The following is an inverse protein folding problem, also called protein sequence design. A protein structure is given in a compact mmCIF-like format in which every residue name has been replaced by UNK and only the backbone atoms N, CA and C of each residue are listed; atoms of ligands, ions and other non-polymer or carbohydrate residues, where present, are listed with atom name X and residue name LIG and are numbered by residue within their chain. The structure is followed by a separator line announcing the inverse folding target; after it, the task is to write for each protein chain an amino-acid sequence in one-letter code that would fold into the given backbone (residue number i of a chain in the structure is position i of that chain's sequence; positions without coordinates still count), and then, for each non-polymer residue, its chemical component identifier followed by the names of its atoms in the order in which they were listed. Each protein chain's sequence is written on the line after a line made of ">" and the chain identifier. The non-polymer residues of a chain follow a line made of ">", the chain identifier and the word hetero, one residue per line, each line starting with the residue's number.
data_IF_076049249482
#
_entry.id   IF_076049249482
#
_cell.length_a   1.000
_cell.length_b   1.000
_cell.length_c   1.000
_cell.angle_alpha   90.00
_cell.angle_beta   90.00
_cell.angle_gamma   90.00
#
_symmetry.space_group_name_H-M   'P 1'
#
loop_
_entity.id
_entity.type
_entity.pdbx_description
1 polymer ?
#
# COMPACT_ATOMS: atom_id res chain seq x y z
N UNK A 1 27.68 -24.93 45.54
CA UNK A 1 27.69 -26.16 44.58
C UNK A 1 26.29 -25.94 43.75
N UNK A 2 26.57 -26.08 42.62
CA UNK A 2 25.83 -26.18 41.30
C UNK A 2 25.67 -27.30 40.77
N UNK A 3 24.69 -28.16 40.64
CA UNK A 3 24.13 -29.55 40.17
C UNK A 3 24.14 -29.09 38.38
N UNK A 4 24.21 -30.37 38.05
CA UNK A 4 24.50 -30.60 36.67
C UNK A 4 23.14 -30.12 35.68
N UNK A 5 23.36 -29.36 34.66
CA UNK A 5 21.72 -29.39 33.23
C UNK A 5 21.69 -31.02 33.32
N UNK A 6 20.66 -31.42 32.91
CA UNK A 6 20.35 -32.30 32.29
C UNK A 6 19.35 -31.62 30.84
N UNK A 7 20.43 -32.52 29.46
CA UNK A 7 19.41 -32.02 28.43
C UNK A 7 18.87 -32.50 27.42
N UNK A 8 18.36 -31.95 26.48
CA UNK A 8 17.69 -32.44 25.54
C UNK A 8 16.33 -33.16 25.44
N UNK A 9 15.13 -32.46 24.82
CA UNK A 9 13.66 -33.55 24.25
C UNK A 9 13.60 -32.75 23.13
N UNK A 10 13.53 -33.79 21.77
CA UNK A 10 13.62 -33.41 20.28
C UNK A 10 12.30 -32.52 19.55
N UNK A 11 12.75 -31.97 18.56
CA UNK A 11 12.41 -30.98 17.83
C UNK A 11 11.08 -31.45 16.87
N UNK A 12 10.07 -31.42 17.09
CA UNK A 12 8.80 -31.56 15.61
C UNK A 12 8.60 -30.56 15.07
N UNK A 13 9.67 -30.64 13.75
CA UNK A 13 8.74 -29.30 12.91
C UNK A 13 7.68 -30.26 11.79
N UNK A 14 6.73 -30.29 12.26
CA UNK A 14 5.91 -30.85 11.23
C UNK A 14 5.41 -29.34 10.26
N UNK A 15 5.65 -29.57 8.70
CA UNK A 15 5.90 -28.56 7.87
C UNK A 15 4.34 -29.08 7.27
N UNK A 16 3.48 -28.03 7.55
CA UNK A 16 2.23 -28.14 7.13
C UNK A 16 2.35 -27.81 5.34
N UNK A 17 1.05 -28.72 4.46
CA UNK A 17 1.48 -28.82 3.11
C UNK A 17 0.53 -27.69 2.60
N UNK A 18 1.38 -26.53 1.69
CA UNK A 18 0.90 -25.73 0.93
C UNK A 18 0.19 -26.49 -0.29
N UNK A 19 -1.39 -26.78 -0.18
CA UNK A 19 -2.25 -26.86 -1.80
C UNK A 19 -2.49 -26.05 -1.90
N UNK A 20 -1.97 -26.39 -3.72
CA UNK A 20 -2.17 -25.28 -4.18
C UNK A 20 -3.32 -24.72 -5.20
N UNK A 21 -3.44 -23.57 -5.53
CA UNK A 21 -4.16 -22.85 -6.59
C UNK A 21 -5.15 -23.46 -7.39
N UNK A 22 -5.90 -24.31 -7.48
CA UNK A 22 -6.53 -24.76 -8.51
C UNK A 22 -7.40 -23.51 -9.25
N UNK A 23 -6.62 -23.57 -10.71
CA UNK A 23 -7.03 -23.11 -12.01
C UNK A 23 -7.93 -23.74 -12.92
N UNK A 24 -9.11 -23.56 -12.83
CA UNK A 24 -10.17 -24.35 -13.90
C UNK A 24 -10.00 -23.29 -15.02
N UNK A 25 -10.27 -24.11 -16.40
CA UNK A 25 -10.59 -23.64 -17.19
C UNK A 25 -11.64 -22.90 -18.28
N UNK A 26 -11.21 -22.26 -19.01
CA UNK A 26 -12.66 -21.60 -19.41
C UNK A 26 -13.88 -22.24 -20.50
N UNK A 27 -14.70 -22.37 -20.30
CA UNK A 27 -16.23 -22.86 -21.24
C UNK A 27 -16.38 -21.43 -21.89
N UNK A 28 -16.66 -21.84 -23.15
CA UNK A 28 -17.09 -21.55 -24.76
C UNK A 28 -18.42 -21.73 -24.93
N UNK A 29 -19.71 -20.55 -25.34
CA UNK A 29 -20.44 -20.33 -26.25
C UNK A 29 -21.63 -20.22 -25.59
N UNK A 30 -22.92 -20.39 -26.13
CA UNK A 30 -23.19 -19.32 -27.72
C UNK A 30 -23.59 -18.11 -27.74
N UNK A 31 -23.40 -16.93 -28.91
CA UNK A 31 -24.04 -16.19 -28.99
C UNK A 31 -24.83 -16.36 -29.87
N UNK A 32 -26.46 -16.14 -30.60
CA UNK A 32 -26.31 -14.98 -31.34
C UNK A 32 -28.30 -14.15 -31.21
N UNK A 33 -28.43 -13.10 -31.44
CA UNK A 33 -27.85 -12.41 -32.75
C UNK A 33 -29.13 -11.35 -32.66
N UNK A 34 -28.65 -9.76 -33.43
CA UNK A 34 -29.26 -8.98 -33.44
C UNK A 34 -30.07 -8.02 -32.98
N UNK A 35 -29.58 -7.10 -33.00
CA UNK A 35 -29.90 -5.79 -33.78
C UNK A 35 -29.05 -4.50 -34.43
N UNK A 36 -29.18 -4.06 -35.49
CA UNK A 36 -28.92 -2.90 -36.01
C UNK A 36 -29.02 -1.64 -35.24
N UNK A 37 -28.33 -0.85 -35.27
CA UNK A 37 -28.88 0.48 -35.16
C UNK A 37 -27.76 1.25 -35.77
N UNK A 38 -27.98 1.67 -36.92
CA UNK A 38 -27.12 2.84 -37.36
C UNK A 38 -27.06 4.24 -36.48
N UNK A 39 -26.78 5.07 -36.78
CA UNK A 39 -26.41 6.26 -35.62
C UNK A 39 -25.45 7.51 -36.08
N UNK A 40 -25.11 7.47 -37.07
CA UNK A 40 -24.13 8.96 -37.20
C UNK A 40 -25.11 9.61 -36.93
N UNK A 41 -24.05 11.03 -36.56
CA UNK A 41 -24.18 12.41 -37.24
C UNK A 41 -22.80 12.77 -36.88
N UNK A 42 -22.81 13.92 -37.68
CA UNK A 42 -21.11 14.63 -38.18
C UNK A 42 -20.67 15.54 -37.17
N UNK A 43 -19.65 15.78 -37.83
CA UNK A 43 -18.83 16.98 -37.86
C UNK A 43 -18.83 17.78 -36.33
N UNK A 44 -17.47 17.91 -35.86
CA UNK A 44 -16.97 18.95 -34.86
C UNK A 44 -16.01 19.42 -34.85
N UNK A 45 -14.49 19.68 -36.35
CA UNK A 45 -13.14 20.25 -35.48
C UNK A 45 -13.40 21.18 -34.20
N UNK A 46 -11.94 21.59 -33.78
CA UNK A 46 -12.23 21.61 -32.25
C UNK A 46 -12.03 22.91 -31.69
N UNK A 47 -12.48 23.19 -29.92
CA UNK A 47 -11.94 24.86 -29.76
C UNK A 47 -10.71 24.61 -29.92
N UNK A 48 -10.08 26.44 -30.62
CA UNK A 48 -8.95 26.96 -29.79
C UNK A 48 -8.60 27.13 -28.48
N UNK A 49 -7.38 27.44 -28.10
CA UNK A 49 -6.82 28.05 -27.11
C UNK A 49 -5.50 27.53 -26.23
N UNK A 50 -4.21 27.95 -26.34
CA UNK A 50 -3.46 27.38 -25.55
C UNK A 50 -3.81 27.93 -24.00
N UNK A 51 -4.10 27.14 -23.29
CA UNK A 51 -4.37 27.01 -21.79
C UNK A 51 -3.43 26.59 -21.36
N UNK A 52 -2.56 27.57 -20.75
CA UNK A 52 -1.28 26.94 -19.84
C UNK A 52 -1.23 26.08 -18.99
N UNK A 53 -1.28 24.82 -19.37
CA UNK A 53 -1.35 24.06 -18.50
C UNK A 53 -0.04 23.95 -17.06
N UNK A 54 -0.46 24.70 -16.15
CA UNK A 54 0.27 24.70 -15.11
C UNK A 54 1.38 23.28 -14.90
N UNK A 55 2.15 23.52 -14.78
CA UNK A 55 3.08 22.37 -14.96
C UNK A 55 2.56 21.11 -13.94
N UNK A 56 1.88 20.12 -13.61
CA UNK A 56 1.45 18.72 -13.00
C UNK A 56 2.94 18.79 -12.37
N UNK A 57 2.93 18.55 -10.89
CA UNK A 57 4.18 18.17 -10.15
C UNK A 57 4.55 16.86 -9.92
N UNK A 58 5.55 16.79 -10.63
CA UNK A 58 6.62 15.57 -10.98
C UNK A 58 6.42 14.88 -10.19
N UNK A 59 5.70 13.54 -10.07
CA UNK A 59 5.34 12.98 -8.64
C UNK A 59 6.54 12.42 -7.92
N UNK A 60 7.55 12.43 -7.30
CA UNK A 60 8.21 11.92 -6.55
C UNK A 60 8.13 10.31 -6.74
N UNK A 61 9.28 9.52 -6.94
CA UNK A 61 8.54 8.11 -6.77
C UNK A 61 8.58 7.83 -5.34
N UNK A 62 7.84 6.94 -4.98
CA UNK A 62 7.46 6.36 -3.79
C UNK A 62 8.06 5.52 -3.28
N UNK A 63 9.47 6.36 -2.58
CA UNK A 63 10.38 5.64 -1.63
C UNK A 63 9.80 4.34 -1.34
N UNK A 64 9.79 2.66 -1.48
CA UNK A 64 9.32 1.07 -1.02
C UNK A 64 9.29 1.50 0.48
N UNK A 65 8.38 1.47 0.98
CA UNK A 65 8.08 1.22 2.68
C UNK A 65 8.93 0.17 2.95
N UNK A 66 9.83 0.34 3.80
CA UNK A 66 10.56 -1.54 4.49
C UNK A 66 9.30 -1.88 5.54
N UNK A 67 8.93 -3.07 5.23
CA UNK A 67 8.28 -3.69 5.88
C UNK A 67 9.08 -4.20 7.54
N UNK A 68 9.00 -4.18 8.25
CA UNK A 68 10.13 -4.41 9.74
C UNK A 68 8.94 -5.15 10.61
N UNK A 69 9.38 -6.52 11.12
CA UNK A 69 8.51 -6.79 12.37
C UNK A 69 9.02 -6.36 14.08
N UNK A 70 8.35 -5.58 14.79
CA UNK A 70 8.54 -4.79 15.64
C UNK A 70 8.64 -5.85 16.86
N UNK A 71 9.58 -6.47 18.02
CA UNK A 71 8.99 -6.80 19.16
C UNK A 71 8.44 -6.12 20.54
N UNK A 72 7.15 -5.59 20.85
CA UNK A 72 6.74 -4.72 21.45
C UNK A 72 5.67 -5.38 22.79
N UNK A 73 6.18 -4.79 23.77
CA UNK A 73 5.39 -5.58 25.27
C UNK A 73 3.98 -4.84 24.55
N UNK A 74 3.16 -6.06 24.70
CA UNK A 74 1.78 -5.72 24.64
C UNK A 74 0.70 -4.71 25.43
N UNK A 75 0.96 -4.36 26.19
CA UNK A 75 0.69 -3.16 27.23
C UNK A 75 0.86 -2.15 26.15
N UNK A 76 2.25 -1.61 26.18
CA UNK A 76 3.20 -0.41 25.12
C UNK A 76 2.13 -0.59 23.64
N UNK A 77 1.69 -1.67 23.00
CA UNK A 77 0.99 -1.64 21.91
C UNK A 77 -0.14 -1.33 22.44
N UNK A 78 -0.80 -1.40 23.20
CA UNK A 78 -2.22 -1.50 23.65
C UNK A 78 -2.23 0.05 23.96
N UNK A 79 -1.49 0.89 24.69
CA UNK A 79 -1.55 2.41 25.06
C UNK A 79 -0.68 3.27 23.73
N UNK A 80 0.00 2.91 22.97
CA UNK A 80 0.22 3.39 21.51
C UNK A 80 -1.04 3.47 20.70
N UNK A 81 -1.68 2.25 20.46
CA UNK A 81 -3.03 2.27 19.95
C UNK A 81 -4.09 3.15 20.25
N UNK A 82 -4.60 3.19 22.10
CA UNK A 82 -5.71 4.37 22.38
C UNK A 82 -4.92 5.55 21.81
N UNK A 83 -3.49 6.12 22.35
CA UNK A 83 -3.40 7.25 22.19
C UNK A 83 -3.40 7.70 19.96
N UNK A 84 -3.02 6.55 19.21
CA UNK A 84 -3.35 6.85 18.06
C UNK A 84 -4.86 7.09 17.51
N UNK A 85 -5.39 6.29 18.33
CA UNK A 85 -6.80 6.87 18.23
C UNK A 85 -7.71 8.31 18.37
N UNK A 86 -6.88 8.39 20.04
CA UNK A 86 -7.19 9.79 20.39
C UNK A 86 -6.76 10.80 18.99
N UNK A 87 -5.82 10.37 18.28
CA UNK A 87 -5.26 11.65 17.23
C UNK A 87 -6.37 11.25 16.01
N UNK A 88 -6.38 10.23 15.95
CA UNK A 88 -7.27 9.84 14.57
C UNK A 88 -6.55 9.14 13.95
N UNK A 89 -5.42 8.75 14.27
CA UNK A 89 -3.99 8.18 13.48
C UNK A 89 -4.43 6.76 13.45
N UNK A 90 -3.34 5.85 12.32
CA UNK A 90 -3.22 5.05 12.52
C UNK A 90 -2.65 4.21 13.90
N UNK A 91 -1.99 3.20 14.29
CA UNK A 91 -0.75 2.61 15.32
C UNK A 91 0.42 2.79 14.22
N UNK A 92 0.30 2.54 13.27
CA UNK A 92 1.83 2.67 12.49
C UNK A 92 2.38 4.23 12.18
N UNK A 93 1.27 5.12 11.49
CA UNK A 93 1.34 5.95 11.97
C UNK A 93 1.93 7.02 13.22
N UNK A 94 1.32 6.19 14.40
CA UNK A 94 1.82 7.37 15.31
C UNK A 94 3.01 6.78 15.92
N UNK A 95 3.40 5.51 15.64
CA UNK A 95 4.65 4.61 15.95
C UNK A 95 5.81 5.72 14.82
N UNK A 96 5.64 5.69 13.67
CA UNK A 96 6.25 6.55 12.80
C UNK A 96 6.75 7.81 13.11
N UNK A 97 6.27 8.31 13.63
CA UNK A 97 5.98 9.84 14.25
C UNK A 97 6.35 10.09 15.24
N UNK A 98 6.21 9.05 16.07
CA UNK A 98 7.42 8.80 17.44
C UNK A 98 9.00 8.57 17.44
N UNK A 99 8.97 8.12 16.01
CA UNK A 99 10.29 7.69 15.92
C UNK A 99 11.03 8.56 15.45
N UNK A 100 10.44 9.47 14.35
CA UNK A 100 11.16 10.49 13.51
C UNK A 100 11.18 11.57 14.14
N UNK A 101 10.34 11.74 15.37
CA UNK A 101 10.59 13.02 16.52
C UNK A 101 11.50 12.63 17.21
N UNK A 102 12.21 11.16 18.11
CA UNK A 102 12.91 10.98 18.72
C UNK A 102 13.93 11.35 17.97
N UNK A 103 14.40 10.50 16.46
CA UNK A 103 15.46 10.77 15.74
C UNK A 103 15.76 12.33 15.41
N UNK A 104 15.02 12.77 15.22
CA UNK A 104 15.28 14.17 15.20
C UNK A 104 15.61 14.96 16.45
N UNK A 105 15.18 14.89 18.08
CA UNK A 105 15.64 15.66 18.67
C UNK A 105 16.45 14.72 19.49
N UNK A 106 17.14 13.54 18.95
CA UNK A 106 18.57 13.32 19.13
C UNK A 106 19.64 13.86 18.20
N UNK A 107 19.24 14.31 16.88
CA UNK A 107 19.81 15.02 16.09
C UNK A 107 20.38 13.69 15.13
N UNK A 108 19.63 12.72 14.98
CA UNK A 108 20.02 11.72 13.96
C UNK A 108 19.01 11.43 12.82
N UNK A 109 18.05 12.22 12.57
CA UNK A 109 17.31 12.62 11.24
C UNK A 109 17.96 12.33 10.32
N UNK A 110 18.24 11.12 9.41
CA UNK A 110 18.68 11.14 7.51
C UNK A 110 18.66 12.72 7.56
N UNK A 111 19.23 13.13 6.57
CA UNK A 111 18.47 14.78 5.92
C UNK A 111 17.62 14.67 4.70
N UNK A 112 17.81 12.85 4.19
CA UNK A 112 17.17 12.52 3.31
C UNK A 112 15.73 11.74 3.66
N UNK A 113 15.39 11.92 4.64
CA UNK A 113 13.97 11.79 5.09
C UNK A 113 12.79 12.44 4.99
N UNK A 114 12.18 11.72 3.94
CA UNK A 114 11.14 12.30 2.78
C UNK A 114 9.97 13.00 4.58
N UNK A 115 9.38 14.14 3.90
CA UNK A 115 7.69 14.33 4.57
C UNK A 115 6.80 13.07 5.05
N UNK A 116 6.42 13.21 6.31
CA UNK A 116 4.91 12.11 6.37
C UNK A 116 4.22 12.02 6.00
N UNK A 117 3.96 10.67 4.78
CA UNK A 117 2.62 10.79 3.73
C UNK A 117 1.38 11.32 4.99
N UNK A 118 0.38 12.16 3.62
CA UNK A 118 -0.21 12.65 4.02
C UNK A 118 -1.36 11.19 4.36
N UNK A 119 -2.87 12.03 5.08
CA UNK A 119 -3.87 10.85 4.94
C UNK A 119 -4.39 10.28 4.42
N UNK A 120 -4.73 9.22 3.38
CA UNK A 120 -5.48 9.23 2.47
C UNK A 120 -4.84 7.85 1.56
N UNK A 121 -6.11 7.55 0.77
CA UNK A 121 -6.42 6.49 -0.34
C UNK A 121 -4.80 6.68 -1.47
N UNK A 122 -3.73 5.48 -1.42
CA UNK A 122 -2.83 5.74 -2.32
C UNK A 122 -3.72 5.41 -3.33
N UNK A 123 -2.64 6.51 -4.52
CA UNK A 123 -3.42 7.19 -5.69
C UNK A 123 -3.58 5.59 -6.19
N UNK A 124 -4.53 5.42 -6.86
CA UNK A 124 -5.46 4.30 -7.92
C UNK A 124 -4.11 4.15 -9.24
N UNK A 125 -3.58 2.95 -9.19
CA UNK A 125 -2.73 2.91 -10.11
C UNK A 125 -3.64 3.00 -11.61
N UNK A 126 -3.57 3.63 -12.62
CA UNK A 126 -4.14 3.56 -13.51
C UNK A 126 -3.97 1.82 -14.21
N UNK A 127 -5.15 1.73 -14.04
CA UNK A 127 -5.44 0.66 -15.09
C UNK A 127 -5.09 0.40 -16.31
N UNK A 128 -4.78 -0.77 -17.18
CA UNK A 128 -4.70 -0.64 -18.70
C UNK A 128 -5.79 -0.50 -19.11
N UNK A 129 -6.56 0.87 -19.73
CA UNK A 129 -7.86 1.09 -20.35
C UNK A 129 -8.01 2.78 -19.75
N UNK A 130 -7.49 3.32 -18.71
CA UNK A 130 -7.47 4.52 -19.04
C UNK A 130 -6.59 5.53 -19.81
N UNK A 131 -7.03 6.18 -20.99
CA UNK A 131 -6.87 6.81 -22.04
C UNK A 131 -7.31 8.20 -21.54
N UNK A 132 -6.38 8.72 -20.76
CA UNK A 132 -6.94 10.51 -20.75
C UNK A 132 -7.37 10.75 -21.89
N UNK A 133 -8.72 11.96 -22.09
CA UNK A 133 -9.31 12.67 -22.98
C UNK A 133 -8.28 13.53 -23.06
N UNK A 134 -8.19 13.70 -24.63
CA UNK A 134 -6.85 14.59 -25.39
C UNK A 134 -7.73 16.19 -24.85
#
# INVERSE_FOLDING_TARGET
>A
MRGPRRPAGPEHRDALPVTGRSEGPPSEGPLPEELLSEGSPPGGLPPEGPGSAGQAPKRRPQQQRKQVLLRLDPQVYEALARWAGDELRSANAQIEFLLRRALAESGRLPGGAGPLPRRGRPPRRPGPGSTPPA
#
